data_IF_781253832785
#
_entry.id   IF_781253832785
#
_cell.length_a   1.000
_cell.length_b   1.000
_cell.length_c   1.000
_cell.angle_alpha   90.00
_cell.angle_beta   90.00
_cell.angle_gamma   90.00
#
_symmetry.space_group_name_H-M   'P 1'
#
loop_
_entity.id
_entity.type
_entity.pdbx_description
1 polymer ?
#
# COMPACT_ATOMS: atom_id res chain seq x y z
N UNK A 1 -51.47 -0.64 17.49
CA UNK A 1 -51.60 -1.75 16.77
C UNK A 1 -51.23 -0.88 15.10
N UNK A 2 -50.27 -0.60 14.59
CA UNK A 2 -49.24 -1.97 14.57
C UNK A 2 -48.04 -1.16 13.25
N UNK A 3 -47.14 -1.52 14.01
CA UNK A 3 -46.14 -0.74 13.21
C UNK A 3 -45.76 -1.26 11.56
N UNK A 4 -45.48 -0.44 10.84
CA UNK A 4 -44.12 -0.78 9.83
C UNK A 4 -43.12 -0.05 9.47
N UNK A 5 -42.07 -0.11 10.20
CA UNK A 5 -40.44 0.57 9.90
C UNK A 5 -40.61 0.07 8.35
N UNK A 6 -40.35 1.19 7.81
CA UNK A 6 -39.56 1.29 6.20
C UNK A 6 -37.96 1.03 6.89
N UNK A 7 -36.99 0.14 6.69
CA UNK A 7 -36.09 -0.34 6.64
C UNK A 7 -35.11 0.80 5.83
N UNK A 8 -34.50 1.77 6.22
CA UNK A 8 -33.60 2.25 5.19
C UNK A 8 -32.88 0.88 4.57
N UNK A 9 -33.03 0.30 3.36
CA UNK A 9 -31.92 -0.08 2.69
C UNK A 9 -30.28 0.11 2.71
N UNK A 10 -29.89 -0.29 3.73
CA UNK A 10 -28.40 0.26 3.52
C UNK A 10 -28.15 -0.41 2.14
N UNK A 11 -27.64 0.10 1.29
CA UNK A 11 -27.23 -0.55 -0.46
C UNK A 11 -25.90 -0.36 -0.02
N UNK A 12 -25.12 -1.42 0.79
CA UNK A 12 -23.88 -1.45 0.47
C UNK A 12 -22.86 -1.53 -0.62
N UNK A 13 -22.28 -0.89 -1.38
CA UNK A 13 -22.05 -1.27 -2.68
C UNK A 13 -21.44 -2.10 -3.34
N UNK A 14 -21.76 -3.25 -3.74
CA UNK A 14 -21.24 -4.51 -4.00
C UNK A 14 -19.46 -4.41 -4.66
N UNK A 15 -19.64 -3.30 -5.15
CA UNK A 15 -17.91 -2.66 -5.55
C UNK A 15 -17.09 -2.27 -4.71
N UNK A 16 -17.61 -2.03 -3.32
CA UNK A 16 -16.91 -1.66 -2.57
C UNK A 16 -15.96 -3.14 -1.87
N UNK A 17 -16.23 -4.44 -2.61
CA UNK A 17 -16.02 -5.46 -1.69
C UNK A 17 -14.96 -6.27 -3.04
N UNK A 18 -14.75 -6.05 -4.01
CA UNK A 18 -12.98 -6.84 -5.09
C UNK A 18 -12.42 -6.14 -5.03
N UNK A 19 -11.98 -5.06 -5.00
CA UNK A 19 -10.82 -4.11 -5.48
C UNK A 19 -10.15 -3.61 -4.40
N UNK A 20 -11.13 -3.72 -3.14
CA UNK A 20 -10.22 -3.52 -2.13
C UNK A 20 -9.47 -4.88 -1.48
N UNK A 21 -10.29 -5.73 -1.40
CA UNK A 21 -9.63 -7.51 -1.17
C UNK A 21 -8.54 -7.45 -2.23
N UNK A 22 -8.40 -7.02 -2.89
CA UNK A 22 -7.43 -7.19 -4.60
C UNK A 22 -5.97 -6.82 -4.19
N UNK A 23 -6.33 -5.32 -3.84
CA UNK A 23 -5.31 -3.95 -3.53
C UNK A 23 -4.51 -5.10 -1.92
N UNK A 24 -5.32 -5.78 -0.92
CA UNK A 24 -5.11 -5.78 0.36
C UNK A 24 -4.09 -7.47 0.03
N UNK A 25 -4.92 -8.33 -0.92
CA UNK A 25 -3.80 -9.38 -0.87
C UNK A 25 -2.60 -9.32 -2.07
N UNK A 26 -2.78 -8.43 -2.77
CA UNK A 26 -1.56 -7.84 -3.38
C UNK A 26 -0.60 -6.95 -2.65
N UNK A 27 -1.18 -6.21 -1.57
CA UNK A 27 -0.35 -5.65 -0.25
C UNK A 27 0.59 -6.69 0.45
N UNK A 28 -0.33 -7.76 1.24
CA UNK A 28 0.27 -9.01 1.87
C UNK A 28 1.17 -9.74 1.13
N UNK A 29 1.05 -9.82 -0.20
CA UNK A 29 2.14 -10.27 -1.26
C UNK A 29 3.66 -9.95 -1.23
N UNK A 30 3.62 -8.72 -0.65
CA UNK A 30 5.18 -7.64 -0.54
C UNK A 30 5.48 -8.92 0.53
N UNK A 31 5.38 -9.99 1.65
CA UNK A 31 5.97 -10.29 2.19
C UNK A 31 6.72 -11.39 1.87
N UNK A 32 6.13 -11.66 0.29
CA UNK A 32 6.21 -13.14 -0.07
C UNK A 32 8.00 -13.44 -0.64
N UNK A 33 8.47 -14.44 -0.17
CA UNK A 33 10.12 -14.61 0.32
C UNK A 33 10.73 -14.61 -1.54
N UNK A 34 9.95 -14.73 -2.55
CA UNK A 34 10.11 -14.51 -4.34
C UNK A 34 9.95 -13.00 -4.37
N UNK A 35 11.18 -12.74 -5.19
CA UNK A 35 11.25 -11.49 -5.29
C UNK A 35 10.22 -11.28 -6.65
N UNK A 36 9.95 -12.19 -7.07
CA UNK A 36 9.20 -11.42 -8.49
C UNK A 36 7.30 -11.52 -8.53
N UNK A 37 7.49 -12.65 -6.81
CA UNK A 37 5.88 -12.02 -6.60
C UNK A 37 6.08 -10.83 -5.78
N UNK A 38 6.95 -10.35 -5.09
CA UNK A 38 6.91 -9.05 -4.21
C UNK A 38 6.90 -7.49 -5.65
N UNK A 39 7.55 -8.18 -6.24
CA UNK A 39 7.79 -7.13 -7.63
C UNK A 39 6.22 -6.61 -8.38
N UNK A 40 5.45 -8.00 -8.54
CA UNK A 40 4.39 -8.01 -9.01
C UNK A 40 3.14 -6.96 -8.01
N UNK A 41 3.61 -7.67 -6.85
CA UNK A 41 2.95 -6.80 -5.54
C UNK A 41 2.86 -5.57 -5.33
N UNK A 42 4.18 -4.88 -5.68
CA UNK A 42 4.74 -3.47 -6.01
C UNK A 42 3.65 -2.83 -6.95
N UNK A 43 3.73 -3.58 -8.14
CA UNK A 43 3.31 -3.25 -9.36
C UNK A 43 1.75 -3.19 -9.29
N UNK A 44 1.34 -3.65 -8.69
CA UNK A 44 -0.49 -4.05 -8.28
C UNK A 44 -0.70 -2.35 -7.23
N UNK A 45 -0.18 -2.96 -6.62
CA UNK A 45 -0.29 -1.52 -5.28
C UNK A 45 -0.18 -0.23 -5.31
N UNK A 46 0.87 -0.05 -6.62
CA UNK A 46 0.79 1.19 -7.55
C UNK A 46 -0.06 1.70 -8.31
N UNK A 47 -0.31 0.55 -9.43
CA UNK A 47 -1.39 0.57 -10.36
C UNK A 47 -2.89 1.13 -9.44
N UNK A 48 -3.45 0.70 -8.31
CA UNK A 48 -4.79 0.67 -7.37
C UNK A 48 -3.68 1.34 -6.13
N UNK A 49 -3.68 2.73 -5.93
CA UNK A 49 -2.79 3.20 -4.62
C UNK A 49 -3.59 3.22 -3.64
N UNK A 50 -3.69 2.88 -2.72
CA UNK A 50 -4.66 3.16 -1.35
C UNK A 50 -3.76 3.66 -0.29
N UNK A 51 -4.09 5.20 0.03
CA UNK A 51 -3.26 5.92 1.22
C UNK A 51 -3.12 5.03 2.35
N UNK A 52 -3.60 4.18 3.17
CA UNK A 52 -3.77 3.35 4.04
C UNK A 52 -2.01 2.06 3.36
N UNK A 53 -1.56 1.98 2.43
CA UNK A 53 -0.56 1.22 2.67
C UNK A 53 0.77 2.44 2.27
N UNK A 54 0.77 3.21 2.51
CA UNK A 54 1.82 4.98 2.22
C UNK A 54 2.73 4.30 3.50
N UNK A 55 2.68 4.09 4.64
CA UNK A 55 3.90 3.73 5.49
C UNK A 55 4.12 2.69 5.45
N UNK A 56 3.45 1.48 5.42
CA UNK A 56 4.04 0.16 4.97
C UNK A 56 4.71 -0.12 3.84
N UNK A 57 4.67 0.27 3.06
CA UNK A 57 5.28 0.74 1.70
C UNK A 57 6.59 1.31 1.66
N UNK A 58 6.49 2.35 2.77
CA UNK A 58 7.85 3.18 3.28
C UNK A 58 9.10 2.12 4.17
N UNK A 59 8.55 1.35 4.89
CA UNK A 59 8.76 -0.09 5.75
C UNK A 59 8.98 -1.24 5.03
N UNK A 60 8.38 -1.93 4.04
CA UNK A 60 9.19 -2.63 2.64
C UNK A 60 10.17 -1.72 1.78
N UNK A 61 9.84 -0.66 1.31
CA UNK A 61 11.13 0.00 0.78
C UNK A 61 12.56 0.14 1.32
N UNK A 62 12.35 0.43 3.00
CA UNK A 62 13.65 0.66 3.94
C UNK A 62 14.33 -0.94 3.68
N UNK A 63 13.82 -2.24 3.76
CA UNK A 63 14.85 -2.96 4.39
C UNK A 63 14.34 -4.50 2.92
N UNK A 64 13.88 -4.17 1.41
CA UNK A 64 13.58 -4.80 0.33
C UNK A 64 15.15 -5.34 0.02
N UNK A 65 15.58 -6.29 -0.01
CA UNK A 65 17.05 -6.43 -0.65
C UNK A 65 17.16 -6.53 -2.55
N UNK A 66 16.10 -6.92 -3.00
CA UNK A 66 16.66 -6.65 -4.16
C UNK A 66 15.93 -5.33 -5.45
N UNK A 67 16.67 -4.79 -5.63
CA UNK A 67 17.17 -3.70 -6.33
C UNK A 67 15.69 -3.07 -7.02
N UNK A 68 15.16 -4.41 -8.34
CA UNK A 68 13.84 -3.99 -9.62
C UNK A 68 12.69 -4.18 -8.01
N UNK A 69 12.71 -4.90 -7.00
CA UNK A 69 11.43 -4.21 -6.04
C UNK A 69 11.73 -3.08 -5.44
N UNK A 70 13.03 -2.67 -5.14
CA UNK A 70 13.00 -1.53 -4.40
C UNK A 70 12.71 -0.32 -5.67
N UNK A 71 12.95 -0.36 -7.01
CA UNK A 71 12.88 0.32 -7.84
C UNK A 71 11.17 0.88 -7.96
N UNK A 72 10.44 -0.51 -8.16
CA UNK A 72 8.96 -0.72 -7.93
C UNK A 72 8.23 0.14 -6.77
N UNK A 73 8.98 -0.43 -5.92
CA UNK A 73 8.21 -0.04 -4.26
C UNK A 73 8.15 1.48 -4.53
N UNK A 74 9.21 2.52 -4.76
CA UNK A 74 9.06 3.47 -5.76
C UNK A 74 8.72 4.21 -6.20
N UNK A 75 9.19 3.79 -7.05
CA UNK A 75 7.26 3.94 -8.12
C UNK A 75 6.17 3.83 -7.64
N UNK A 76 5.75 3.03 -6.73
CA UNK A 76 4.64 2.64 -6.00
C UNK A 76 4.21 3.82 -5.02
N UNK A 77 5.15 4.21 -4.53
CA UNK A 77 5.28 5.17 -3.36
C UNK A 77 4.89 6.55 -4.47
N UNK A 78 5.07 6.68 -5.63
CA UNK A 78 5.05 8.30 -6.29
C UNK A 78 3.36 8.09 -6.79
N UNK A 79 2.54 7.05 -6.78
CA UNK A 79 1.13 6.91 -7.05
C UNK A 79 0.36 7.09 -5.80
N UNK A 80 1.04 7.34 -4.68
CA UNK A 80 -0.13 7.71 -3.43
C UNK A 80 0.05 9.56 -3.10
N UNK A 81 -1.40 9.53 -2.33
CA UNK A 81 -1.25 11.48 -1.83
C UNK A 81 0.20 11.60 -1.64
N UNK A 82 0.98 12.79 -1.98
CA UNK A 82 1.60 13.39 -0.86
C UNK A 82 1.48 13.42 0.72
N UNK A 83 0.52 13.80 0.88
CA UNK A 83 -0.10 14.11 2.48
C UNK A 83 0.00 12.53 2.90
N UNK A 84 -0.28 11.16 2.43
CA UNK A 84 0.32 10.21 3.11
C UNK A 84 1.88 9.45 2.88
N UNK A 85 2.08 9.79 2.08
CA UNK A 85 3.77 9.26 1.44
C UNK A 85 4.78 10.09 2.78
N UNK A 86 4.82 11.70 2.44
CA UNK A 86 5.83 12.13 2.64
C UNK A 86 5.92 12.06 4.76
N UNK A 87 4.83 12.29 5.31
CA UNK A 87 5.16 11.97 6.70
C UNK A 87 5.92 10.73 6.65
N UNK A 88 5.57 9.52 6.42
CA UNK A 88 6.70 8.21 6.86
C UNK A 88 8.30 8.93 6.08
N UNK A 89 8.22 8.87 5.00
CA UNK A 89 9.57 9.20 4.56
C UNK A 89 10.42 10.39 5.07
N UNK A 90 9.91 11.20 5.44
CA UNK A 90 11.03 12.71 6.55
C UNK A 90 11.56 11.70 7.78
N UNK A 91 10.59 10.14 8.59
CA UNK A 91 10.60 9.92 9.75
C UNK A 91 12.43 8.41 9.40
N UNK A 92 12.26 8.33 7.75
CA UNK A 92 13.57 7.53 7.22
C UNK A 92 14.35 8.06 6.53
N UNK A 93 14.06 9.61 6.88
CA UNK A 93 16.11 10.47 6.58
C UNK A 93 16.51 10.13 7.61
N UNK A 94 16.03 10.25 9.20
CA UNK A 94 16.88 10.32 10.39
C UNK A 94 17.36 8.61 10.93
N UNK A 95 16.63 7.83 9.79
CA UNK A 95 17.02 6.41 9.85
C UNK A 95 18.79 5.82 10.02
N UNK A 96 18.35 5.06 11.12
CA UNK A 96 19.71 4.65 11.56
C UNK A 96 20.32 3.40 10.63
N UNK A 97 19.44 2.75 9.54
CA UNK A 97 19.44 2.21 8.20
C UNK A 97 20.24 2.59 7.05
N UNK A 98 21.43 2.31 7.09
CA UNK A 98 21.46 3.75 5.52
C UNK A 98 20.90 3.53 3.95
N UNK A 99 20.19 2.02 3.79
CA UNK A 99 19.09 1.30 2.90
C UNK A 99 17.98 2.21 3.28
N UNK A 100 17.17 2.77 4.52
CA UNK A 100 16.24 3.11 4.61
C UNK A 100 16.33 4.64 4.50
N UNK A 101 17.17 5.39 4.82
CA UNK A 101 17.56 6.85 4.38
C UNK A 101 17.85 7.67 3.12
N UNK A 102 18.78 6.14 2.12
CA UNK A 102 18.63 6.05 0.76
C UNK A 102 17.21 5.95 0.07
N UNK A 103 16.20 4.99 0.61
CA UNK A 103 14.83 5.09 -0.13
C UNK A 103 14.37 6.27 -0.13
N UNK A 104 14.78 7.18 0.82
CA UNK A 104 13.46 7.97 1.36
C UNK A 104 14.13 9.61 1.06
N UNK A 105 15.23 9.27 0.32
CA UNK A 105 16.28 10.62 -0.42
C UNK A 105 15.78 10.44 -2.62
#
# INVERSE_FOLDING_TARGET
MTRSSLAAQEVVPMTMTRQDTDALRAFESLADPRASVRLRAALAVGTAPDPHFAERLVERSAVEPEFFVRDMLTWALTRHPVAATLPPLVREVDSKLPQARSQAL
#
